data_IF_344491539775
#
_entry.id   IF_344491539775
#
_cell.length_a   1.000
_cell.length_b   1.000
_cell.length_c   1.000
_cell.angle_alpha   90.00
_cell.angle_beta   90.00
_cell.angle_gamma   90.00
#
_symmetry.space_group_name_H-M   'P 1'
#
loop_
_entity.id
_entity.type
_entity.pdbx_description
1 polymer ?
#
# COMPACT_ATOMS: atom_id res chain seq x y z
N UNK A 1 20.38 18.24 8.33
CA UNK A 1 20.32 17.40 7.13
C UNK A 1 21.42 16.10 8.05
N UNK A 2 20.44 15.17 7.93
CA UNK A 2 21.43 13.92 8.77
C UNK A 2 22.81 13.43 7.22
N UNK A 3 23.54 12.82 7.84
CA UNK A 3 24.39 12.47 6.70
C UNK A 3 24.10 11.02 6.50
N UNK A 4 24.48 11.17 5.22
CA UNK A 4 23.79 9.78 4.61
C UNK A 4 24.43 8.23 5.46
N UNK A 5 25.54 8.41 5.82
CA UNK A 5 25.95 7.09 6.62
C UNK A 5 25.48 6.79 8.16
N UNK A 6 24.59 8.15 8.41
CA UNK A 6 23.79 7.33 9.96
C UNK A 6 22.32 6.71 9.55
N UNK A 7 22.12 6.94 8.33
CA UNK A 7 20.55 6.44 8.22
C UNK A 7 20.71 4.44 8.28
N UNK A 8 21.71 4.05 7.49
CA UNK A 8 21.44 2.79 8.38
C UNK A 8 21.64 2.04 9.72
N UNK A 9 22.73 2.75 10.57
CA UNK A 9 22.32 2.88 11.64
C UNK A 9 21.07 2.91 12.69
N UNK A 10 20.96 4.27 12.28
CA UNK A 10 19.40 4.56 12.93
C UNK A 10 17.81 3.25 12.79
N UNK A 11 17.85 3.15 11.10
CA UNK A 11 16.70 2.52 11.08
C UNK A 11 17.43 0.80 11.61
N UNK A 12 18.43 0.95 12.24
CA UNK A 12 19.11 -0.67 12.89
C UNK A 12 18.47 -0.53 14.46
N UNK A 13 18.42 0.37 14.74
CA UNK A 13 18.24 1.34 16.02
C UNK A 13 16.80 0.88 16.29
N UNK A 14 16.02 1.71 15.59
CA UNK A 14 14.35 1.63 15.22
C UNK A 14 13.75 0.20 15.24
N UNK A 15 14.52 -0.45 14.41
CA UNK A 15 14.15 -2.07 13.88
C UNK A 15 13.72 -3.08 15.42
N UNK A 16 15.03 -2.93 15.82
CA UNK A 16 15.31 -3.45 16.89
C UNK A 16 14.96 -2.95 17.97
N UNK A 17 14.91 -2.11 18.54
CA UNK A 17 13.82 -1.21 19.51
C UNK A 17 12.30 -1.60 19.80
N UNK A 18 11.82 -1.35 18.59
CA UNK A 18 10.49 -1.37 17.75
C UNK A 18 9.92 -2.38 17.53
N UNK A 19 10.50 -3.32 16.42
CA UNK A 19 9.83 -3.92 15.81
C UNK A 19 10.19 -5.84 16.00
N UNK A 20 11.55 -5.72 16.55
CA UNK A 20 11.65 -7.50 16.78
C UNK A 20 10.90 -8.53 17.14
N UNK A 21 10.11 -8.47 17.43
CA UNK A 21 9.12 -9.42 17.41
C UNK A 21 8.11 -9.62 15.78
N UNK A 22 7.94 -8.25 15.21
CA UNK A 22 7.20 -8.36 13.89
C UNK A 22 8.24 -9.10 12.99
N UNK A 23 10.03 -8.89 13.01
CA UNK A 23 11.10 -9.41 12.21
C UNK A 23 10.96 -11.11 12.53
N UNK A 24 10.74 -11.15 14.02
CA UNK A 24 10.76 -13.14 13.97
C UNK A 24 9.57 -13.49 13.24
N UNK A 25 8.26 -12.82 13.50
CA UNK A 25 7.01 -13.16 12.64
C UNK A 25 7.01 -12.99 11.39
N UNK A 26 7.32 -12.03 10.63
CA UNK A 26 7.98 -12.25 9.58
C UNK A 26 8.76 -13.23 8.79
N UNK A 27 9.90 -13.76 9.66
CA UNK A 27 10.62 -14.74 9.02
C UNK A 27 10.12 -16.16 9.27
N UNK A 28 8.93 -16.31 10.35
CA UNK A 28 8.42 -17.46 10.46
C UNK A 28 6.88 -17.34 9.21
N UNK A 29 6.58 -16.72 8.68
CA UNK A 29 5.67 -16.48 7.42
C UNK A 29 6.03 -16.38 6.12
N UNK A 30 7.65 -16.08 6.13
CA UNK A 30 8.18 -16.18 4.60
C UNK A 30 8.30 -17.76 4.05
N UNK A 31 7.61 -17.84 2.67
CA UNK A 31 7.78 -16.48 1.86
C UNK A 31 6.59 -15.81 1.64
N UNK A 32 5.58 -16.38 2.03
CA UNK A 32 3.93 -16.35 1.87
C UNK A 32 4.27 -14.18 2.39
N UNK A 33 5.01 -14.21 3.32
CA UNK A 33 5.07 -12.20 3.93
C UNK A 33 6.32 -12.27 3.56
N UNK A 34 6.83 -10.71 2.82
CA UNK A 34 7.85 -10.45 2.79
C UNK A 34 8.12 -8.52 3.19
N UNK A 35 6.93 -8.46 3.60
CA UNK A 35 7.06 -7.20 4.28
C UNK A 35 7.71 -6.88 5.68
N UNK A 36 8.16 -5.89 6.22
CA UNK A 36 7.79 -5.26 7.52
C UNK A 36 6.71 -3.79 7.81
N UNK A 37 5.89 -4.02 7.64
CA UNK A 37 5.24 -2.66 7.84
C UNK A 37 5.87 -1.83 8.83
N UNK A 38 5.66 -0.66 8.71
CA UNK A 38 6.72 0.00 9.77
C UNK A 38 5.61 1.61 9.79
N UNK A 39 4.89 1.55 11.10
CA UNK A 39 4.25 2.90 11.26
C UNK A 39 5.41 4.19 11.35
N UNK A 40 4.95 4.79 10.73
CA UNK A 40 5.36 6.59 10.67
C UNK A 40 5.19 7.03 12.16
N UNK A 41 4.04 6.76 12.49
CA UNK A 41 3.69 7.33 13.97
C UNK A 41 5.15 7.15 15.32
N UNK A 42 5.38 5.32 14.92
CA UNK A 42 6.61 4.86 15.47
C UNK A 42 7.71 5.70 15.45
N UNK A 43 8.19 6.02 13.85
CA UNK A 43 9.56 6.32 13.59
C UNK A 43 9.46 8.07 14.15
N UNK A 44 8.26 8.76 14.04
CA UNK A 44 8.08 10.06 14.86
C UNK A 44 8.50 10.40 16.11
N UNK A 45 8.20 9.01 16.77
CA UNK A 45 8.21 8.84 18.19
C UNK A 45 9.61 8.75 18.51
N UNK A 46 10.51 7.75 17.58
CA UNK A 46 11.26 7.46 18.00
C UNK A 46 12.85 8.65 17.61
N UNK A 47 12.49 9.50 16.30
CA UNK A 47 13.39 10.21 16.26
C UNK A 47 12.49 11.30 15.31
N UNK A 48 12.10 12.52 15.62
CA UNK A 48 11.76 13.68 14.66
C UNK A 48 12.09 14.00 13.18
N UNK A 49 13.52 14.63 13.46
CA UNK A 49 14.34 14.85 12.23
C UNK A 49 14.53 13.56 11.29
N UNK A 50 14.77 12.59 11.90
CA UNK A 50 14.67 11.33 11.08
C UNK A 50 13.14 11.04 10.31
N UNK A 51 12.20 10.97 11.29
CA UNK A 51 10.88 11.30 10.24
C UNK A 51 10.72 11.88 9.18
N UNK A 52 10.93 13.06 9.66
CA UNK A 52 11.03 14.52 8.57
C UNK A 52 11.70 14.32 7.46
N UNK A 53 13.32 13.43 7.45
CA UNK A 53 14.01 13.15 6.01
C UNK A 53 13.48 11.94 5.47
N UNK A 54 13.14 11.27 6.05
CA UNK A 54 12.10 9.88 5.14
C UNK A 54 11.01 10.30 4.37
N UNK A 55 10.32 11.29 4.90
CA UNK A 55 9.41 12.27 3.78
C UNK A 55 9.71 13.39 2.33
N UNK A 56 11.32 14.03 3.08
CA UNK A 56 12.05 14.85 2.10
C UNK A 56 13.00 14.17 0.84
N UNK A 57 13.31 12.84 1.84
CA UNK A 57 14.28 12.27 1.13
C UNK A 57 14.14 10.91 0.93
N UNK A 58 13.23 10.08 0.52
CA UNK A 58 12.56 8.78 0.78
C UNK A 58 13.46 7.94 0.21
N UNK A 59 14.03 8.25 -1.13
CA UNK A 59 14.31 7.01 -1.68
C UNK A 59 15.92 6.75 -1.32
N UNK A 60 16.61 7.23 -0.62
CA UNK A 60 17.87 7.04 0.49
C UNK A 60 16.98 6.46 1.68
N UNK A 61 16.11 6.49 2.37
CA UNK A 61 15.45 5.27 3.34
C UNK A 61 15.59 4.48 3.17
N UNK A 62 14.67 4.10 1.93
CA UNK A 62 13.91 2.80 1.56
C UNK A 62 15.48 1.75 0.73
N UNK A 63 16.56 2.14 0.79
CA UNK A 63 17.28 1.53 0.22
C UNK A 63 18.05 1.06 2.25
N UNK A 64 18.64 1.85 2.77
CA UNK A 64 19.21 1.80 4.12
C UNK A 64 18.03 0.94 5.20
N UNK A 65 16.93 1.52 4.97
CA UNK A 65 16.00 0.47 5.72
C UNK A 65 15.52 -1.10 5.35
N UNK A 66 15.38 -1.50 4.22
CA UNK A 66 15.92 -2.85 3.82
C UNK A 66 17.08 -3.27 4.02
N UNK A 67 18.32 -2.48 3.93
CA UNK A 67 19.42 -3.28 4.02
C UNK A 67 19.61 -3.49 5.73
N UNK A 68 19.15 -2.58 6.95
CA UNK A 68 18.96 -2.76 7.69
C UNK A 68 18.15 -4.08 8.38
N UNK A 69 17.15 -4.23 7.74
CA UNK A 69 16.05 -5.50 7.71
C UNK A 69 16.71 -6.57 7.77
N UNK A 70 17.31 -7.00 6.48
CA UNK A 70 18.05 -7.93 5.63
C UNK A 70 19.09 -8.32 6.88
N UNK A 71 19.98 -7.15 7.27
CA UNK A 71 21.04 -7.27 8.33
C UNK A 71 21.02 -7.96 9.42
N UNK A 72 20.07 -7.87 9.80
CA UNK A 72 18.63 -8.58 11.49
C UNK A 72 18.25 -9.65 11.00
N UNK A 73 17.79 -10.21 9.53
CA UNK A 73 17.40 -11.50 9.08
C UNK A 73 18.38 -12.61 8.93
N UNK A 74 19.96 -12.08 8.86
CA UNK A 74 21.34 -12.47 8.47
C UNK A 74 21.81 -12.54 9.82
N UNK A 75 21.89 -11.67 10.69
CA UNK A 75 22.48 -11.99 12.34
C UNK A 75 21.28 -13.11 13.02
N UNK A 76 20.38 -13.32 12.66
CA UNK A 76 19.42 -14.11 12.92
C UNK A 76 19.45 -15.87 12.18
N UNK A 77 20.02 -15.41 11.03
CA UNK A 77 20.62 -16.98 10.69
C UNK A 77 19.74 -17.47 9.54
N UNK A 78 19.20 -16.12 8.83
CA UNK A 78 18.16 -16.00 7.55
C UNK A 78 19.01 -15.46 6.54
N UNK A 79 20.03 -17.02 6.08
CA UNK A 79 20.75 -15.84 4.81
C UNK A 79 19.87 -15.66 3.43
N UNK A 80 18.83 -16.24 3.10
CA UNK A 80 18.28 -16.12 1.82
C UNK A 80 16.73 -15.65 1.63
N UNK A 81 16.89 -14.59 2.53
CA UNK A 81 15.57 -13.73 2.68
C UNK A 81 15.48 -12.43 2.70
N UNK A 82 15.33 -11.67 1.65
CA UNK A 82 15.10 -10.26 1.04
C UNK A 82 14.43 -9.07 1.41
N UNK A 83 13.82 -9.39 2.44
CA UNK A 83 12.33 -8.55 2.93
C UNK A 83 12.38 -7.03 2.46
N UNK A 84 11.15 -6.06 2.26
CA UNK A 84 10.98 -4.84 2.23
C UNK A 84 10.64 -4.28 3.47
N UNK A 85 11.14 -3.10 3.59
CA UNK A 85 10.35 -2.18 5.04
C UNK A 85 9.09 -1.36 4.60
N UNK A 86 8.31 -1.49 4.39
CA UNK A 86 6.97 -0.99 4.41
C UNK A 86 6.54 0.20 4.84
N UNK A 87 6.33 1.64 4.79
CA UNK A 87 6.47 2.97 5.73
C UNK A 87 4.76 3.26 5.46
N UNK A 88 4.29 3.22 6.15
CA UNK A 88 2.46 3.19 6.69
C UNK A 88 2.18 4.75 7.74
N UNK A 89 1.05 5.34 7.13
CA UNK A 89 0.73 5.77 8.37
C UNK A 89 0.92 7.13 8.51
N UNK A 90 1.77 7.87 6.94
CA UNK A 90 2.03 8.68 7.20
C UNK A 90 1.04 9.95 7.56
N UNK A 91 1.52 11.04 7.93
CA UNK A 91 0.84 12.67 8.88
C UNK A 91 0.06 13.18 7.40
N UNK A 92 -0.96 13.89 8.46
CA UNK A 92 -1.52 14.41 7.74
C UNK A 92 -1.72 15.09 6.85
N UNK A 93 -0.65 15.78 6.70
CA UNK A 93 0.04 17.28 6.01
C UNK A 93 0.76 16.29 4.77
N UNK A 94 0.87 14.66 4.52
CA UNK A 94 1.53 14.48 3.69
C UNK A 94 0.31 13.74 2.24
N UNK A 95 -1.11 13.88 3.30
CA UNK A 95 -2.20 13.49 2.40
C UNK A 95 -2.41 14.55 1.19
N UNK A 96 -2.74 13.97 -0.02
CA UNK A 96 -3.25 14.66 -1.33
C UNK A 96 -4.06 14.23 -1.65
N UNK A 97 -5.06 15.03 -2.57
CA UNK A 97 -6.03 14.01 -3.82
C UNK A 97 -5.10 14.35 -4.79
N UNK A 98 -5.27 13.79 -5.68
CA UNK A 98 -4.62 13.32 -7.31
C UNK A 98 -4.49 15.00 -7.90
N UNK A 99 -5.99 15.72 -7.70
CA UNK A 99 -5.85 16.66 -8.06
C UNK A 99 -5.18 18.39 -7.48
N UNK A 100 -4.68 17.56 -6.32
CA UNK A 100 -3.70 18.91 -5.35
C UNK A 100 -2.78 18.67 -5.75
N UNK A 101 -1.95 17.45 -6.35
CA UNK A 101 -0.82 17.35 -6.45
C UNK A 101 0.34 18.33 -7.04
N UNK A 102 1.02 18.94 -6.85
CA UNK A 102 2.26 19.95 -7.72
C UNK A 102 3.57 19.52 -8.04
N UNK A 103 4.03 20.44 -8.94
CA UNK A 103 5.63 20.42 -8.94
C UNK A 103 6.43 20.54 -7.32
N UNK A 104 6.28 21.19 -6.41
CA UNK A 104 6.95 20.54 -5.09
C UNK A 104 6.59 19.48 -4.37
N UNK A 105 5.91 18.51 -5.02
CA UNK A 105 5.29 17.06 -4.24
C UNK A 105 6.25 16.50 -4.86
N UNK A 106 6.91 16.67 -6.38
CA UNK A 106 8.19 15.56 -6.74
C UNK A 106 8.93 15.59 -5.74
N UNK A 107 9.02 14.09 -5.94
CA UNK A 107 10.31 13.13 -5.19
C UNK A 107 10.04 13.05 -4.01
N UNK A 108 9.25 14.13 -2.90
CA UNK A 108 8.56 13.17 -1.46
C UNK A 108 7.65 12.01 -1.33
N UNK A 109 7.88 11.83 -0.17
CA UNK A 109 7.11 10.67 -0.19
C UNK A 109 5.12 11.07 0.28
N UNK A 110 4.57 10.82 -0.42
CA UNK A 110 2.77 11.50 -0.01
C UNK A 110 2.28 10.14 -0.51
N UNK A 111 0.86 10.30 0.27
CA UNK A 111 0.02 9.75 0.80
C UNK A 111 -1.30 10.12 -0.25
N UNK A 112 -1.85 9.05 -0.81
CA UNK A 112 -2.96 9.21 -1.67
C UNK A 112 -4.34 8.52 -1.52
N UNK A 113 -5.50 8.76 -1.10
CA UNK A 113 -6.86 8.23 -0.95
C UNK A 113 -7.12 7.98 -1.68
N UNK A 114 -7.46 6.71 -2.18
CA UNK A 114 -7.58 6.70 -3.39
C UNK A 114 -8.84 5.11 -3.90
N UNK A 115 -9.66 5.06 -4.90
CA UNK A 115 -9.98 3.73 -5.40
C UNK A 115 -9.16 3.22 -6.54
N UNK A 116 -9.02 1.84 -6.67
CA UNK A 116 -8.12 1.67 -7.62
C UNK A 116 -9.51 1.20 -8.61
N UNK A 117 -9.32 1.51 -10.04
CA UNK A 117 -10.38 1.63 -11.30
C UNK A 117 -9.39 0.93 -12.27
N UNK A 118 -8.18 0.73 -12.59
CA UNK A 118 -8.09 -0.28 -13.30
C UNK A 118 -6.57 -0.91 -12.77
N UNK A 119 -6.30 -1.75 -13.44
CA UNK A 119 -4.92 -2.88 -12.90
C UNK A 119 -4.78 -3.56 -14.04
N UNK A 120 -3.35 -3.42 -14.76
CA UNK A 120 -3.23 -4.33 -15.67
C UNK A 120 -2.42 -5.44 -14.94
N UNK A 121 -2.23 -6.62 -15.96
CA UNK A 121 -1.57 -8.10 -15.43
C UNK A 121 -0.39 -8.09 -14.33
N UNK A 122 -0.15 -8.70 -13.78
CA UNK A 122 1.57 -8.66 -13.35
C UNK A 122 2.61 -9.07 -14.27
N UNK A 123 3.68 -8.17 -14.65
CA UNK A 123 4.60 -8.54 -15.26
C UNK A 123 6.01 -8.69 -14.97
N UNK A 124 7.15 -9.48 -15.23
CA UNK A 124 8.49 -9.07 -14.90
C UNK A 124 9.46 -8.51 -15.05
N UNK A 125 9.57 -7.11 -14.68
CA UNK A 125 10.60 -5.94 -15.01
C UNK A 125 11.84 -6.86 -14.39
N UNK A 126 13.25 -5.98 -15.66
CA UNK A 126 14.23 -5.99 -14.72
C UNK A 126 14.91 -4.77 -13.97
N UNK A 127 15.05 -5.17 -12.63
CA UNK A 127 15.90 -4.22 -11.68
C UNK A 127 17.08 -3.80 -11.95
N UNK A 128 18.12 -4.75 -12.09
CA UNK A 128 18.88 -5.00 -12.53
C UNK A 128 19.21 -5.39 -13.80
N UNK A 129 20.29 -5.16 -14.66
CA UNK A 129 20.57 -5.96 -16.17
C UNK A 129 21.91 -6.15 -15.57
N UNK A 130 22.29 -7.40 -16.42
CA UNK A 130 23.45 -8.01 -16.39
C UNK A 130 24.02 -7.69 -17.58
N UNK A 131 25.11 -7.37 -18.13
CA UNK A 131 26.00 -6.92 -19.66
C UNK A 131 26.79 -7.34 -19.51
N UNK A 132 27.25 -8.43 -20.66
CA UNK A 132 28.34 -8.84 -21.23
C UNK A 132 28.86 -7.63 -22.06
N UNK A 133 30.23 -7.92 -22.06
CA UNK A 133 31.42 -7.32 -23.08
C UNK A 133 31.78 -8.18 -24.15
N UNK A 134 31.46 -8.23 -25.61
CA UNK A 134 31.69 -9.12 -26.49
C UNK A 134 33.14 -8.55 -26.64
N UNK A 135 33.63 -7.95 -26.44
CA UNK A 135 35.20 -7.58 -26.36
C UNK A 135 36.56 -8.25 -25.79
N UNK A 136 35.84 -8.61 -24.76
CA UNK A 136 36.12 -9.04 -23.20
C UNK A 136 35.88 -10.41 -22.21
N UNK A 137 34.71 -10.62 -23.06
CA UNK A 137 34.10 -11.61 -21.59
C UNK A 137 33.68 -11.01 -20.08
N UNK A 138 33.92 -9.84 -20.10
CA UNK A 138 33.57 -8.97 -18.61
C UNK A 138 32.10 -8.55 -18.66
N UNK A 139 31.58 -8.84 -17.66
CA UNK A 139 29.80 -9.19 -16.80
C UNK A 139 30.06 -7.78 -16.04
N UNK A 140 28.69 -6.90 -16.23
CA UNK A 140 28.66 -5.73 -15.57
C UNK A 140 26.85 -5.72 -14.82
N UNK A 141 26.51 -5.32 -14.16
CA UNK A 141 25.44 -5.27 -13.67
C UNK A 141 25.11 -3.66 -13.49
N UNK A 142 24.29 -3.22 -14.56
CA UNK A 142 23.31 -1.77 -14.45
C UNK A 142 21.75 -1.70 -13.90
N UNK A 143 22.02 -1.51 -12.77
CA UNK A 143 20.70 -0.61 -12.33
C UNK A 143 19.79 0.20 -13.46
N UNK A 144 18.35 -0.34 -13.49
CA UNK A 144 17.89 0.08 -14.68
C UNK A 144 16.15 0.79 -13.38
N UNK A 145 16.42 1.80 -13.19
CA UNK A 145 15.76 2.96 -12.47
C UNK A 145 14.25 3.22 -12.75
N UNK A 146 13.94 3.08 -13.86
CA UNK A 146 12.61 2.48 -14.90
C UNK A 146 12.63 1.74 -15.52
N UNK A 147 11.04 1.38 -15.88
CA UNK A 147 10.35 0.79 -16.92
C UNK A 147 10.54 1.58 -18.01
N UNK A 148 10.85 2.50 -18.97
CA UNK A 148 10.57 3.08 -19.83
C UNK A 148 11.47 2.75 -20.84
N UNK A 149 13.21 2.64 -21.03
CA UNK A 149 13.99 2.12 -21.80
C UNK A 149 15.09 1.25 -20.87
N UNK A 150 15.66 0.25 -21.61
CA UNK A 150 16.53 -0.48 -20.87
C UNK A 150 17.78 0.54 -21.13
N UNK A 151 18.54 0.94 -19.78
CA UNK A 151 19.85 1.58 -19.57
C UNK A 151 21.00 0.58 -20.19
N UNK A 152 21.88 0.95 -20.83
CA UNK A 152 23.21 -0.19 -21.21
C UNK A 152 24.33 0.74 -20.95
N UNK A 153 25.55 -0.25 -20.28
CA UNK A 153 26.62 0.91 -20.39
C UNK A 153 27.30 1.52 -20.97
N UNK A 154 27.86 2.38 -20.71
CA UNK A 154 28.33 3.69 -21.35
C UNK A 154 29.83 3.29 -21.78
N UNK A 155 30.05 2.23 -21.53
CA UNK A 155 31.86 1.98 -21.47
C UNK A 155 32.08 0.59 -20.46
N UNK A 156 32.99 -0.51 -21.17
CA UNK A 156 33.59 -1.69 -20.49
C UNK A 156 34.10 -1.37 -19.21
N UNK A 157 33.71 -1.06 -17.88
CA UNK A 157 34.71 -0.46 -16.53
C UNK A 157 35.91 -1.35 -16.40
N UNK A 158 36.72 -0.58 -15.91
CA UNK A 158 38.52 -1.34 -16.05
C UNK A 158 38.37 -1.45 -14.50
N UNK A 159 37.54 -0.60 -13.86
CA UNK A 159 38.10 -1.21 -12.51
C UNK A 159 37.91 -2.20 -11.60
N UNK A 160 36.58 -2.81 -12.17
CA UNK A 160 35.87 -4.21 -12.14
C UNK A 160 36.73 -5.45 -13.05
N UNK A 161 37.76 -5.15 -13.73
CA UNK A 161 38.74 -6.09 -14.82
C UNK A 161 38.18 -5.94 -16.27
N UNK A 162 37.17 -4.95 -16.50
CA UNK A 162 36.96 -4.75 -17.91
C UNK A 162 38.29 -4.12 -18.85
N UNK A 163 37.73 -3.69 -20.13
CA UNK A 163 38.76 -3.56 -21.34
C UNK A 163 38.84 -2.39 -21.70
N UNK A 164 38.05 -1.41 -20.53
CA UNK A 164 38.23 0.22 -21.29
C UNK A 164 37.42 0.57 -22.37
N UNK A 165 36.62 -0.36 -23.20
CA UNK A 165 36.40 0.01 -24.51
C UNK A 165 34.54 0.67 -24.29
N UNK A 166 34.54 1.86 -24.86
CA UNK A 166 33.64 2.83 -25.08
C UNK A 166 32.17 1.92 -25.46
N UNK A 167 30.89 1.98 -25.63
CA UNK A 167 29.73 1.70 -26.37
C UNK A 167 29.66 1.51 -27.84
N UNK A 168 30.91 2.94 -28.49
CA UNK A 168 30.67 2.95 -29.87
C UNK A 168 32.17 2.13 -30.16
N UNK A 169 32.74 1.24 -29.57
CA UNK A 169 34.03 0.76 -29.48
C UNK A 169 33.54 -0.80 -29.34
N UNK A 170 32.62 -1.72 -28.37
CA UNK A 170 31.92 -2.32 -28.25
C UNK A 170 31.02 -2.71 -28.21
N UNK A 171 30.24 -4.02 -28.12
CA UNK A 171 28.90 -4.13 -28.00
C UNK A 171 28.50 -4.98 -26.19
N UNK A 172 27.18 -4.71 -25.86
CA UNK A 172 26.78 -5.08 -24.53
C UNK A 172 26.12 -5.91 -24.79
N UNK A 173 26.11 -7.28 -24.62
CA UNK A 173 24.75 -8.17 -24.79
C UNK A 173 24.17 -8.44 -23.64
N UNK A 174 23.00 -8.02 -23.27
CA UNK A 174 22.00 -8.43 -22.14
C UNK A 174 21.87 -9.62 -22.09
N UNK A 175 22.21 -10.23 -20.74
CA UNK A 175 22.30 -12.02 -19.93
C UNK A 175 21.24 -11.54 -19.20
N UNK A 176 20.25 -12.11 -20.03
CA UNK A 176 18.43 -11.89 -19.30
C UNK A 176 18.75 -12.70 -18.25
N UNK A 177 19.37 -14.14 -18.26
CA UNK A 177 19.27 -14.74 -17.38
C UNK A 177 19.81 -14.75 -16.02
N UNK A 178 21.25 -13.67 -16.01
CA UNK A 178 22.01 -13.65 -14.93
C UNK A 178 21.22 -11.56 -14.15
N UNK A 179 20.31 -11.68 -15.36
CA UNK A 179 19.64 -10.20 -14.73
C UNK A 179 18.39 -10.45 -13.57
N UNK A 180 18.31 -9.79 -12.96
CA UNK A 180 17.67 -9.57 -11.23
C UNK A 180 16.29 -8.78 -12.06
N UNK A 181 15.19 -10.04 -11.78
CA UNK A 181 13.79 -9.40 -12.03
C UNK A 181 13.26 -9.13 -11.11
N UNK A 182 12.06 -8.24 -11.16
CA UNK A 182 11.28 -7.79 -10.11
C UNK A 182 9.43 -8.04 -10.58
N UNK A 183 8.95 -8.45 -10.13
CA UNK A 183 7.19 -8.73 -9.94
C UNK A 183 6.93 -6.82 -10.47
N UNK A 184 6.09 -5.87 -11.48
CA UNK A 184 5.68 -5.41 -11.29
C UNK A 184 4.43 -4.95 -12.15
N UNK A 185 3.34 -4.05 -11.71
CA UNK A 185 2.01 -3.82 -12.00
C UNK A 185 1.73 -1.95 -11.82
N UNK A 186 1.24 -1.73 -13.37
CA UNK A 186 0.40 -0.78 -13.16
C UNK A 186 -0.83 -0.84 -12.68
N UNK A 187 -1.30 0.10 -11.97
CA UNK A 187 -2.65 0.75 -11.18
C UNK A 187 -2.99 2.00 -11.52
N UNK A 188 -3.90 2.05 -11.85
CA UNK A 188 -5.16 3.34 -11.64
C UNK A 188 -5.65 3.66 -10.87
N UNK A 189 -5.09 4.95 -9.87
CA UNK A 189 -6.01 5.33 -8.75
C UNK A 189 -6.91 6.29 -9.19
N UNK A 190 -8.06 6.65 -8.63
CA UNK A 190 -9.04 7.49 -8.70
C UNK A 190 -9.26 8.14 -7.61
N UNK A 191 -9.31 9.19 -7.01
CA UNK A 191 -10.02 10.05 -6.06
C UNK A 191 -11.55 9.55 -5.63
N UNK A 192 -11.18 9.57 -4.45
CA UNK A 192 -12.49 9.36 -3.55
C UNK A 192 -13.87 10.35 -4.01
N UNK A 193 -14.67 10.04 -4.52
CA UNK A 193 -15.74 10.52 -4.92
C UNK A 193 -16.33 11.73 -4.25
N UNK A 194 -16.44 11.26 -2.83
CA UNK A 194 -17.27 11.49 -1.81
C UNK A 194 -16.53 12.84 -1.31
N UNK A 195 -15.18 12.89 -1.57
CA UNK A 195 -14.10 14.25 -1.19
C UNK A 195 -14.32 14.99 -2.14
N UNK A 196 -15.16 14.99 -3.21
CA UNK A 196 -15.07 16.32 -4.20
C UNK A 196 -16.22 17.02 -3.87
N UNK A 197 -15.81 18.42 -4.34
CA UNK A 197 -16.51 19.48 -3.90
C UNK A 197 -17.58 19.42 -5.48
N UNK A 198 -19.39 18.84 -5.48
CA UNK A 198 -19.87 18.56 -6.60
C UNK A 198 -19.67 19.47 -7.73
N UNK A 199 -19.89 18.75 -8.68
CA UNK A 199 -19.59 18.93 -9.74
C UNK A 199 -18.15 18.85 -10.77
N UNK A 200 -16.92 18.60 -9.76
CA UNK A 200 -15.50 18.13 -9.99
C UNK A 200 -15.23 16.38 -10.44
N UNK A 201 -15.14 16.44 -11.41
CA UNK A 201 -14.81 15.35 -12.60
C UNK A 201 -13.71 14.94 -11.51
N UNK A 202 -13.66 13.66 -10.62
CA UNK A 202 -12.19 12.91 -10.01
C UNK A 202 -11.53 12.54 -10.68
N UNK A 203 -10.30 13.30 -10.55
CA UNK A 203 -8.61 13.07 -11.46
C UNK A 203 -7.98 11.17 -11.58
N UNK A 204 -7.56 11.29 -11.97
CA UNK A 204 -6.72 10.27 -12.02
C UNK A 204 -5.31 10.06 -11.95
N UNK A 205 -4.58 9.18 -11.36
CA UNK A 205 -2.81 8.82 -11.45
C UNK A 205 -2.59 7.50 -11.51
N UNK A 206 -1.66 7.47 -12.80
CA UNK A 206 -1.34 5.78 -12.85
C UNK A 206 0.20 5.71 -12.02
N UNK A 207 -0.23 5.01 -10.97
CA UNK A 207 1.15 4.32 -10.38
C UNK A 207 1.86 2.92 -10.45
N UNK A 208 2.76 2.59 -10.21
CA UNK A 208 3.54 1.53 -10.17
C UNK A 208 3.56 0.51 -9.03
N UNK A 209 3.04 -0.62 -8.81
CA UNK A 209 3.41 -1.69 -7.93
C UNK A 209 4.29 -2.26 -7.84
N UNK A 210 5.43 -2.43 -7.18
CA UNK A 210 6.77 -3.39 -7.78
C UNK A 210 7.21 -4.73 -6.17
N UNK A 211 7.60 -5.67 -6.74
CA UNK A 211 8.10 -6.42 -5.52
C UNK A 211 6.57 -7.06 -5.50
N UNK A 212 6.68 -7.26 -3.55
CA UNK A 212 5.57 -7.86 -3.05
C UNK A 212 4.07 -7.13 -3.24
N UNK A 213 4.14 -5.94 -3.67
CA UNK A 213 2.94 -5.28 -3.68
C UNK A 213 2.24 -5.33 -4.74
N UNK A 214 2.69 -6.06 -5.98
CA UNK A 214 2.48 -6.31 -7.79
C UNK A 214 1.36 -7.87 -6.98
N UNK A 215 0.00 -7.18 -7.71
CA UNK A 215 -0.95 -7.87 -7.44
C UNK A 215 -1.86 -8.27 -5.86
N UNK A 216 -1.72 -7.10 -5.12
CA UNK A 216 -2.18 -7.39 -3.80
C UNK A 216 -3.89 -6.19 -4.04
N UNK A 217 -3.80 -5.64 -5.22
CA UNK A 217 -4.94 -5.26 -5.47
C UNK A 217 -5.83 -5.24 -6.56
N UNK A 218 -7.30 -5.04 -6.14
CA UNK A 218 -8.08 -5.44 -6.93
C UNK A 218 -9.32 -4.18 -7.42
N UNK A 219 -9.46 -4.18 -8.87
CA UNK A 219 -10.69 -3.55 -9.43
C UNK A 219 -11.27 -2.77 -8.08
N UNK A 220 -12.12 -1.90 -7.83
CA UNK A 220 -12.84 -1.41 -6.82
C UNK A 220 -12.25 -1.05 -4.94
N UNK A 221 -10.89 -1.71 -4.75
CA UNK A 221 -10.48 -1.80 -3.93
C UNK A 221 -10.12 0.37 -2.95
N UNK A 222 -10.45 0.10 -2.42
CA UNK A 222 -10.60 1.39 -1.72
C UNK A 222 -8.88 1.36 -0.97
N UNK A 223 -8.36 2.45 -1.13
CA UNK A 223 -6.31 2.35 -0.68
C UNK A 223 -6.13 3.77 0.05
N UNK A 224 -5.25 3.93 0.85
CA UNK A 224 -4.09 4.63 1.06
C UNK A 224 -3.27 3.87 0.42
N UNK A 225 -2.77 4.94 -0.23
CA UNK A 225 -1.41 4.68 -1.03
C UNK A 225 -0.25 5.57 -0.64
N UNK A 226 0.93 5.55 -0.60
CA UNK A 226 1.79 5.64 -0.05
C UNK A 226 3.29 5.72 -0.75
N UNK A 227 3.85 6.39 -1.48
CA UNK A 227 4.94 6.47 -2.45
C UNK A 227 5.60 7.62 -2.56
N UNK A 228 6.30 7.42 -3.53
CA UNK A 228 7.67 8.56 -4.37
C UNK A 228 7.02 9.08 -5.74
N UNK A 229 6.43 10.54 -5.69
CA UNK A 229 6.18 11.04 -7.09
C UNK A 229 7.26 11.20 -7.87
N UNK A 230 6.79 10.67 -9.03
CA UNK A 230 8.21 10.65 -10.13
C UNK A 230 7.85 11.44 -11.76
N UNK A 231 8.39 11.61 -12.50
CA UNK A 231 7.66 12.45 -13.58
C UNK A 231 8.34 11.61 -14.67
N UNK A 232 7.22 11.70 -15.68
CA UNK A 232 7.71 11.40 -17.34
C UNK A 232 7.27 12.74 -18.57
N UNK A 233 8.50 12.50 -19.64
CA UNK A 233 8.43 13.12 -20.47
C UNK A 233 7.25 12.76 -21.21
N UNK A 234 6.10 13.62 -21.72
CA UNK A 234 5.07 13.03 -22.41
C UNK A 234 5.50 13.02 -24.17
N UNK A 235 6.00 12.30 -24.84
CA UNK A 235 5.98 11.71 -26.17
C UNK A 235 4.53 12.06 -27.12
N UNK A 236 4.93 13.15 -27.63
CA UNK A 236 4.11 13.53 -28.64
C UNK A 236 4.84 13.82 -30.32
N UNK A 237 4.10 12.79 -30.94
CA UNK A 237 4.77 12.33 -32.61
C UNK A 237 5.96 11.65 -32.21
N UNK A 238 6.70 10.94 -31.04
CA UNK A 238 7.80 10.39 -30.82
C UNK A 238 8.72 11.34 -30.74
N UNK A 239 8.47 12.76 -30.09
CA UNK A 239 9.50 13.41 -29.55
C UNK A 239 9.02 13.53 -28.37
N UNK A 240 10.04 14.33 -27.04
CA UNK A 240 10.16 14.31 -25.80
C UNK A 240 9.21 15.69 -25.99
N UNK A 241 8.66 16.21 -24.68
CA UNK A 241 8.05 17.69 -24.74
C UNK A 241 7.83 18.19 -23.25
N UNK A 242 8.47 19.41 -22.82
CA UNK A 242 8.67 20.02 -21.84
C UNK A 242 7.76 19.90 -20.87
N UNK A 243 6.54 19.02 -20.92
CA UNK A 243 5.33 18.79 -20.32
C UNK A 243 4.90 17.07 -19.41
N UNK A 244 4.99 16.90 -18.59
CA UNK A 244 5.62 16.13 -17.57
C UNK A 244 4.25 15.35 -17.04
N UNK A 245 3.95 14.16 -17.26
CA UNK A 245 2.62 13.94 -16.54
C UNK A 245 3.97 13.19 -15.43
N UNK A 246 2.84 13.25 -13.84
CA UNK A 246 3.65 12.55 -12.80
C UNK A 246 2.81 11.71 -11.95
N UNK A 247 3.43 10.43 -11.83
CA UNK A 247 3.34 9.12 -11.32
C UNK A 247 3.17 8.70 -9.35
N UNK A 248 3.18 7.90 -9.79
CA UNK A 248 3.26 7.42 -8.20
C UNK A 248 3.86 6.03 -8.23
N UNK A 249 5.53 6.08 -7.38
CA UNK A 249 6.04 4.65 -7.49
C UNK A 249 5.25 4.42 -5.44
N UNK A 250 4.50 2.81 -5.50
CA UNK A 250 3.87 2.70 -4.63
C UNK A 250 4.82 2.21 -3.99
N UNK A 251 5.16 2.69 -2.48
CA UNK A 251 5.79 2.47 -1.13
C UNK A 251 5.31 1.32 -0.54
N UNK A 252 3.67 1.51 0.04
CA UNK A 252 2.67 0.63 0.95
C UNK A 252 1.21 0.67 0.56
N UNK A 253 0.70 0.23 0.73
CA UNK A 253 -0.69 0.66 0.50
C UNK A 253 -1.12 -0.04 2.15
N UNK A 254 -2.45 0.71 2.45
CA UNK A 254 -2.78 0.78 3.63
C UNK A 254 -4.57 0.54 2.99
N UNK A 255 -5.12 -0.79 3.05
CA UNK A 255 -6.29 -1.39 2.23
C UNK A 255 -7.06 -0.86 3.61
N UNK A 256 -8.19 -0.05 3.25
CA UNK A 256 -9.11 0.39 3.85
C UNK A 256 -10.99 -0.53 4.31
N UNK A 257 -11.00 -1.46 2.77
CA UNK A 257 -12.02 -2.43 2.44
C UNK A 257 -11.59 -3.53 2.64
N UNK A 258 -10.77 -4.28 3.86
CA UNK A 258 -9.97 -5.44 3.70
C UNK A 258 -11.07 -6.51 3.56
N UNK A 259 -11.27 -7.39 2.95
CA UNK A 259 -13.12 -8.67 3.33
C UNK A 259 -12.52 -9.57 4.39
N UNK A 260 -13.36 -9.82 4.83
CA UNK A 260 -13.67 -10.29 6.51
C UNK A 260 -12.39 -11.66 6.09
N UNK A 261 -12.75 -12.25 5.26
CA UNK A 261 -11.83 -13.67 4.84
C UNK A 261 -10.35 -13.27 4.91
N UNK A 262 -9.77 -11.95 4.21
CA UNK A 262 -8.53 -11.39 4.39
C UNK A 262 -8.15 -11.00 5.75
N UNK A 263 -8.59 -10.77 6.55
CA UNK A 263 -8.36 -11.00 7.95
C UNK A 263 -7.50 -11.40 8.50
N UNK A 264 -6.46 -11.51 9.28
CA UNK A 264 -5.05 -12.06 10.00
C UNK A 264 -5.85 -11.60 11.51
N UNK A 265 -6.15 -12.68 12.15
CA UNK A 265 -6.47 -12.14 13.55
C UNK A 265 -4.99 -12.94 14.31
N UNK A 266 -4.36 -12.18 15.18
CA UNK A 266 -2.85 -12.46 15.92
C UNK A 266 -3.58 -13.14 17.00
N UNK A 267 -2.49 -14.01 17.88
CA UNK A 267 -2.84 -14.66 18.86
C UNK A 267 -2.93 -13.70 20.01
N UNK A 268 -2.75 -12.12 20.50
CA UNK A 268 -3.61 -11.60 21.34
C UNK A 268 -4.44 -11.00 20.88
N UNK A 269 -4.61 -10.79 19.84
CA UNK A 269 -6.37 -10.55 19.60
C UNK A 269 -7.18 -11.26 19.68
N UNK A 270 -6.81 -12.97 19.18
CA UNK A 270 -7.61 -13.74 19.60
C UNK A 270 -8.08 -14.19 21.16
N UNK A 271 -6.92 -13.72 21.88
CA UNK A 271 -7.36 -13.58 23.17
C UNK A 271 -8.10 -12.36 23.56
N UNK A 272 -7.73 -10.99 23.62
CA UNK A 272 -9.04 -10.33 23.45
C UNK A 272 -9.92 -10.61 23.30
N UNK A 273 -10.59 -11.27 22.41
CA UNK A 273 -11.64 -11.58 21.51
C UNK A 273 -12.29 -12.24 22.42
N UNK A 274 -11.50 -13.62 22.81
CA UNK A 274 -12.07 -14.44 23.73
C UNK A 274 -12.67 -13.85 25.22
N UNK A 275 -11.40 -13.39 25.62
CA UNK A 275 -12.36 -11.96 27.20
C UNK A 275 -13.39 -11.10 26.75
N UNK A 276 -12.89 -10.42 25.79
CA UNK A 276 -14.34 -9.80 25.63
C UNK A 276 -15.80 -10.81 25.22
N UNK A 277 -15.56 -11.79 24.47
CA UNK A 277 -16.76 -12.73 24.50
C UNK A 277 -17.45 -13.07 25.66
N UNK A 278 -16.70 -13.30 26.94
CA UNK A 278 -16.98 -13.53 28.31
C UNK A 278 -17.46 -12.85 29.22
N UNK A 279 -17.91 -11.28 28.81
CA UNK A 279 -18.40 -10.25 29.05
C UNK A 279 -19.94 -10.50 29.28
N UNK A 280 -20.51 -10.09 30.67
CA UNK A 280 -22.19 -10.41 30.70
C UNK A 280 -22.81 -9.39 29.82
N UNK A 281 -22.41 -8.42 29.64
CA UNK A 281 -22.76 -7.31 29.00
C UNK A 281 -22.30 -6.84 27.63
N UNK A 282 -21.83 -7.90 26.88
CA UNK A 282 -21.52 -7.84 25.97
C UNK A 282 -22.31 -6.82 24.71
N UNK A 283 -23.51 -7.53 24.64
CA UNK A 283 -24.76 -6.74 23.94
C UNK A 283 -25.11 -5.20 24.35
N UNK A 284 -24.95 -5.02 25.32
CA UNK A 284 -24.98 -3.74 25.50
C UNK A 284 -23.82 -2.62 25.28
N UNK A 285 -22.65 -3.23 25.50
CA UNK A 285 -21.25 -2.72 25.22
C UNK A 285 -21.70 -2.02 23.66
N UNK A 286 -21.88 -3.83 22.56
CA UNK A 286 -21.77 -3.17 21.32
C UNK A 286 -22.88 -2.34 21.04
N UNK A 287 -23.85 -2.48 21.52
CA UNK A 287 -24.88 -1.81 20.82
C UNK A 287 -24.68 0.28 21.62
N UNK A 288 -23.84 0.03 22.41
CA UNK A 288 -23.57 1.26 22.88
C UNK A 288 -22.65 1.93 22.09
N UNK A 289 -21.52 0.75 21.74
CA UNK A 289 -20.32 1.24 20.47
C UNK A 289 -20.95 1.45 18.79
N UNK A 290 -22.06 1.43 18.60
CA UNK A 290 -22.79 1.41 17.54
C UNK A 290 -22.96 3.29 17.17
N UNK A 291 -22.29 4.10 16.71
CA UNK A 291 -22.46 5.73 16.76
C UNK A 291 -22.95 6.38 17.93
N UNK A 292 -21.61 6.03 18.86
CA UNK A 292 -21.68 6.92 20.42
C UNK A 292 -21.79 8.10 20.86
N UNK A 293 -21.72 9.01 19.70
CA UNK A 293 -22.19 10.02 19.25
C UNK A 293 -23.92 10.35 19.17
N UNK A 294 -24.54 9.50 18.95
CA UNK A 294 -25.51 9.77 18.82
C UNK A 294 -26.56 9.67 20.12
N UNK A 295 -27.05 10.08 20.84
CA UNK A 295 -27.92 9.74 22.39
C UNK A 295 -29.16 8.51 21.81
N UNK A 296 -29.35 7.77 23.01
CA UNK A 296 -30.47 6.84 22.83
C UNK A 296 -30.30 6.07 21.54
N UNK A 297 -31.76 5.38 21.32
CA UNK A 297 -31.74 4.54 20.40
C UNK A 297 -31.23 3.16 20.02
N UNK A 298 -31.52 3.35 21.53
CA UNK A 298 -30.92 1.53 21.99
C UNK A 298 -31.34 0.40 21.03
N UNK A 299 -32.64 0.30 20.89
CA UNK A 299 -33.37 -0.55 19.85
C UNK A 299 -32.84 -0.64 18.63
N UNK A 300 -33.07 0.67 18.29
CA UNK A 300 -32.02 0.56 16.52
C UNK A 300 -30.80 0.57 16.49
N UNK A 301 -30.04 0.94 17.54
CA UNK A 301 -28.67 0.51 17.87
C UNK A 301 -27.99 -1.26 17.48
N UNK A 302 -29.23 -1.69 18.95
CA UNK A 302 -28.87 -3.22 18.94
C UNK A 302 -29.64 -3.67 17.53
N UNK A 303 -30.00 -3.14 16.70
CA UNK A 303 -30.74 -3.97 15.68
C UNK A 303 -29.92 -3.83 14.85
N UNK A 304 -29.42 -2.54 14.29
CA UNK A 304 -28.12 -2.41 13.70
C UNK A 304 -27.00 -3.20 14.19
N UNK A 305 -26.43 -3.17 14.64
CA UNK A 305 -25.46 -4.27 15.19
C UNK A 305 -25.89 -6.12 14.88
N UNK A 306 -27.19 -6.29 15.28
CA UNK A 306 -27.28 -7.60 14.88
C UNK A 306 -27.12 -8.06 13.53
N UNK A 307 -27.60 -6.47 12.67
CA UNK A 307 -27.33 -6.30 10.74
C UNK A 307 -26.14 -7.12 10.81
N UNK A 308 -25.02 -6.22 11.09
CA UNK A 308 -23.80 -6.67 10.92
C UNK A 308 -23.25 -7.55 11.36
N UNK A 309 -23.48 -8.10 12.44
CA UNK A 309 -23.20 -10.19 12.54
C UNK A 309 -23.65 -10.92 11.41
N UNK A 310 -25.33 -10.41 11.31
CA UNK A 310 -25.62 -11.13 10.12
C UNK A 310 -26.03 -12.56 10.84
N UNK A 311 -26.98 -13.53 9.76
CA UNK A 311 -27.72 -14.30 10.27
C UNK A 311 -27.00 -15.75 9.23
N UNK A 312 -27.22 -16.88 9.85
CA UNK A 312 -26.61 -18.26 9.39
C UNK A 312 -27.57 -18.76 7.90
N UNK A 313 -27.01 -18.84 6.69
CA UNK A 313 -27.62 -19.18 5.67
C UNK A 313 -27.82 -20.51 5.90
N UNK A 314 -29.37 -21.40 5.76
CA UNK A 314 -29.46 -22.59 5.82
C UNK A 314 -30.02 -23.31 4.37
N UNK A 315 -29.24 -24.26 4.12
CA UNK A 315 -30.14 -24.84 2.94
C UNK A 315 -30.75 -26.16 3.95
N UNK A 316 -32.09 -26.17 3.07
CA UNK A 316 -32.91 -27.26 3.38
C UNK A 316 -33.15 -28.39 2.34
N UNK A 317 -33.69 -29.50 2.96
CA UNK A 317 -33.17 -31.13 2.77
C UNK A 317 -33.70 -30.70 1.27
N UNK A 318 -35.19 -29.91 0.21
CA UNK A 318 -35.35 -29.99 -0.97
C UNK A 318 -34.13 -29.17 -1.92
N UNK A 319 -33.61 -28.47 -1.41
CA UNK A 319 -32.52 -27.64 -1.84
C UNK A 319 -32.72 -26.39 -2.31
N UNK A 320 -33.68 -26.21 -1.59
CA UNK A 320 -33.53 -24.76 -0.92
C UNK A 320 -33.04 -24.12 -0.47
N UNK A 321 -32.42 -22.50 -0.74
CA UNK A 321 -31.59 -22.17 0.43
C UNK A 321 -32.16 -20.52 1.20
N UNK A 322 -32.19 -20.96 2.49
CA UNK A 322 -32.70 -19.71 3.33
C UNK A 322 -31.94 -18.99 3.75
N UNK A 323 -31.88 -17.37 3.64
CA UNK A 323 -30.98 -16.41 3.39
C UNK A 323 -30.87 -16.34 4.84
N UNK A 324 -29.37 -15.76 5.60
CA UNK A 324 -28.97 -15.62 6.91
C UNK A 324 -29.22 -13.68 6.89
N UNK A 325 -29.19 -13.07 5.70
CA UNK A 325 -28.91 -11.04 5.81
C UNK A 325 -30.30 -10.76 6.16
N UNK A 326 -29.92 -10.07 7.39
CA UNK A 326 -31.34 -8.71 7.93
C UNK A 326 -31.16 -7.69 6.98
N UNK A 327 -32.71 -7.37 6.66
CA UNK A 327 -33.01 -5.79 5.64
C UNK A 327 -33.46 -5.28 7.08
N UNK A 328 -33.11 -4.13 7.19
CA UNK A 328 -33.43 -2.79 8.13
C UNK A 328 -34.17 -1.59 7.49
N UNK A 329 -35.18 -1.15 7.67
CA UNK A 329 -35.79 0.00 7.23
C UNK A 329 -35.67 0.55 8.26
N UNK A 330 -35.56 2.37 8.28
CA UNK A 330 -35.40 2.98 9.06
C UNK A 330 -36.03 4.16 9.18
N UNK A 331 -37.63 3.80 9.52
CA UNK A 331 -39.11 4.86 9.12
C UNK A 331 -38.60 6.04 10.65
N UNK A 332 -39.33 7.02 9.78
CA UNK A 332 -39.08 8.03 10.99
C UNK A 332 -39.18 9.63 10.70
N UNK A 333 -39.32 10.52 11.45
CA UNK A 333 -39.31 11.80 11.42
C UNK A 333 -37.92 12.66 10.71
N UNK A 334 -38.04 13.54 9.63
CA UNK A 334 -36.70 14.62 9.68
C UNK A 334 -35.83 14.98 10.78
N UNK A 335 -34.31 14.62 10.61
CA UNK A 335 -33.42 15.42 11.67
C UNK A 335 -33.09 14.24 13.23
N UNK A 336 -33.80 12.94 12.84
CA UNK A 336 -33.88 12.24 14.01
C UNK A 336 -32.76 11.33 13.96
N UNK A 337 -31.63 11.72 13.13
CA UNK A 337 -30.27 11.15 13.13
C UNK A 337 -29.93 10.28 12.15
N UNK A 338 -31.05 9.76 11.60
CA UNK A 338 -30.86 8.61 10.85
C UNK A 338 -29.85 7.84 9.70
N UNK A 339 -29.42 9.15 8.92
CA UNK A 339 -28.82 9.28 7.88
C UNK A 339 -27.25 9.08 8.13
N UNK A 340 -27.22 9.74 9.44
CA UNK A 340 -25.84 9.81 10.20
C UNK A 340 -25.41 8.10 10.87
N UNK A 341 -26.42 7.49 11.46
CA UNK A 341 -26.65 6.18 11.97
C UNK A 341 -25.93 5.40 10.98
N UNK A 342 -26.69 5.36 9.32
CA UNK A 342 -26.62 4.88 8.12
C UNK A 342 -24.97 4.95 7.85
N UNK A 343 -24.78 6.35 7.89
CA UNK A 343 -23.45 6.44 7.26
C UNK A 343 -21.99 5.67 8.50
N UNK A 344 -22.26 5.96 9.34
CA UNK A 344 -21.68 4.82 9.95
C UNK A 344 -21.36 3.46 10.34
N UNK A 345 -22.90 3.02 10.01
CA UNK A 345 -22.78 1.43 9.60
C UNK A 345 -22.30 1.39 8.00
N UNK A 346 -22.34 1.96 7.54
CA UNK A 346 -21.04 1.85 6.02
C UNK A 346 -20.01 1.92 6.46
N UNK A 347 -19.23 3.07 7.19
CA UNK A 347 -18.14 2.91 7.78
C UNK A 347 -17.62 1.69 8.60
N UNK A 348 -18.41 1.01 9.64
CA UNK A 348 -17.92 -0.14 10.30
C UNK A 348 -17.77 -1.25 9.48
N UNK A 349 -18.84 -1.46 8.58
CA UNK A 349 -19.08 -2.78 7.60
C UNK A 349 -17.71 -2.93 6.56
N UNK A 350 -17.19 -4.02 6.66
CA UNK A 350 -16.10 -4.28 5.46
C UNK A 350 -16.17 -3.89 4.01
N UNK A 351 -17.61 -4.32 3.92
CA UNK A 351 -18.07 -3.83 2.02
C UNK A 351 -19.68 -2.88 2.09
N UNK A 352 -19.37 -1.91 3.28
CA UNK A 352 -20.54 -1.41 3.44
C UNK A 352 -20.18 -0.08 2.21
N UNK A 353 -21.45 -0.03 1.73
CA UNK A 353 -21.64 1.42 1.00
C UNK A 353 -22.89 2.35 1.10
N UNK A 354 -22.65 3.86 1.00
CA UNK A 354 -23.17 4.64 1.43
C UNK A 354 -24.16 5.24 -0.04
N UNK A 355 -25.53 5.05 -0.07
CA UNK A 355 -25.99 5.39 -1.48
C UNK A 355 -27.23 6.58 -1.09
N UNK A 356 -27.16 7.61 -1.88
CA UNK A 356 -28.80 8.25 -1.75
C UNK A 356 -29.22 7.90 -2.71
N UNK A 357 -30.70 7.98 -2.69
CA UNK A 357 -32.15 7.82 -3.58
C UNK A 357 -32.33 8.09 -4.55
N UNK A 358 -31.77 9.75 -5.25
CA UNK A 358 -31.31 10.31 -6.33
C UNK A 358 -30.44 10.18 -7.05
N UNK A 359 -29.60 9.62 -6.34
CA UNK A 359 -27.94 9.22 -7.25
C UNK A 359 -27.75 7.76 -7.43
N UNK A 360 -29.07 6.40 -7.07
CA UNK A 360 -28.93 5.41 -7.45
C UNK A 360 -29.96 5.21 -8.72
N UNK A 361 -29.34 4.78 -9.84
CA UNK A 361 -30.28 4.12 -10.87
C UNK A 361 -30.22 2.57 -10.74
N UNK A 362 -31.16 1.67 -11.11
CA UNK A 362 -31.63 0.63 -11.14
C UNK A 362 -30.40 -0.39 -11.88
N UNK A 363 -29.25 0.58 -13.03
CA UNK A 363 -28.46 -0.05 -13.63
C UNK A 363 -27.00 -0.33 -13.66
#
# INVERSE_FOLDING_TARGET
MLQEFDLPARWTSLIQDHFAEAVHNLAQMWPDEQSLEVSYRVIEGFDHEFAHDIVEHPELHFHASNQALRQFLLDAGHSNMYPFVRIVHLPSDQIRTVSQLRADDISHMMAIDAVATKITGVRPRIYAATFECIACGHTMVINQPNEQELIEPIECQQIDGGCGRAKRQTRFELKQQDSILINSQFVELQELPEQMKGGIQPERILCIAEHDLAGKLNPGDRVKANGVLFIRSQRKGGKDTPVFDIFLRIHSLERQNIPLEEIVITEDEELEIKELARRPDIYELFANSIAPSIFGMEYVKRSLMLQLFGGVARLNADGTRNRGDLHILLMGDPGVAKSQLLNYMADISPRGRFTSGQSASAA
#
